data_IF_127657751130
#
_entry.id   IF_127657751130
#
_cell.length_a   1.000
_cell.length_b   1.000
_cell.length_c   1.000
_cell.angle_alpha   90.00
_cell.angle_beta   90.00
_cell.angle_gamma   90.00
#
_symmetry.space_group_name_H-M   'P 1'
#
loop_
_entity.id
_entity.type
_entity.pdbx_description
1 polymer ?
#
# COMPACT_ATOMS: atom_id res chain seq x y z
N UNK A 1 2.24 3.33 7.00
CA UNK A 1 1.42 2.64 8.43
C UNK A 1 -0.16 2.74 6.98
N UNK A 2 -1.08 1.97 7.34
CA UNK A 2 -2.68 1.70 6.19
C UNK A 2 -3.78 2.02 7.27
N UNK A 3 -4.33 2.83 6.74
CA UNK A 3 -5.49 3.27 7.70
C UNK A 3 -6.56 3.21 6.18
N UNK A 4 -6.91 2.30 6.75
CA UNK A 4 -8.33 2.07 6.20
C UNK A 4 -9.57 0.63 6.16
N UNK A 5 -10.38 0.50 6.44
CA UNK A 5 -11.72 -1.04 7.11
C UNK A 5 -11.62 -0.69 5.10
N UNK A 6 -11.74 -1.69 4.32
CA UNK A 6 -12.63 -1.27 2.73
C UNK A 6 -13.49 -2.01 2.45
N UNK A 7 -14.90 -1.13 2.71
CA UNK A 7 -15.22 -1.88 1.62
C UNK A 7 -15.15 -0.88 0.58
N UNK A 8 -15.21 -1.23 -0.74
CA UNK A 8 -15.17 -0.85 -1.85
C UNK A 8 -13.84 0.03 -2.35
N UNK A 9 -13.01 0.53 -2.32
CA UNK A 9 -11.56 0.89 -2.51
C UNK A 9 -10.10 0.62 -1.64
N UNK A 10 -9.64 0.11 -2.05
CA UNK A 10 -8.00 0.54 -1.34
C UNK A 10 -7.93 1.90 -1.53
N UNK A 11 -7.50 2.04 -0.27
CA UNK A 11 -6.89 3.55 -0.49
C UNK A 11 -5.36 3.17 -0.32
N UNK A 12 -4.44 2.98 -0.71
CA UNK A 12 -2.75 3.10 -1.03
C UNK A 12 -2.10 4.40 -0.21
N UNK A 13 -1.11 4.46 0.61
CA UNK A 13 -0.36 5.61 0.59
C UNK A 13 0.79 4.71 1.63
N UNK A 14 2.23 5.06 1.04
CA UNK A 14 3.36 5.08 1.40
C UNK A 14 4.00 6.43 1.95
N UNK A 15 4.74 6.29 3.02
CA UNK A 15 5.72 7.13 3.63
C UNK A 15 7.11 6.65 3.34
N UNK A 16 7.60 7.71 2.42
CA UNK A 16 8.91 7.90 1.85
C UNK A 16 9.68 9.06 1.97
N UNK A 17 10.99 9.29 2.66
CA UNK A 17 12.07 10.91 2.45
C UNK A 17 10.87 11.54 3.22
N UNK A 18 9.93 11.14 4.17
CA UNK A 18 8.90 12.05 4.74
C UNK A 18 7.85 12.48 4.43
N UNK A 19 7.72 12.33 3.11
CA UNK A 19 6.78 12.85 2.03
C UNK A 19 5.76 11.50 2.15
N UNK A 20 4.39 12.02 1.97
CA UNK A 20 3.25 10.67 1.68
C UNK A 20 2.84 10.94 0.54
N UNK A 21 2.92 9.84 -0.06
CA UNK A 21 2.35 9.35 -1.52
C UNK A 21 1.40 9.03 -1.54
N UNK A 22 0.34 8.72 -2.52
CA UNK A 22 -0.57 8.12 -2.75
C UNK A 22 -0.89 7.64 -3.91
N UNK A 23 -1.61 6.05 -4.05
CA UNK A 23 -1.97 5.61 -5.38
C UNK A 23 -2.38 6.25 -6.26
N UNK A 24 -3.38 7.34 -5.72
CA UNK A 24 -3.78 8.20 -6.60
C UNK A 24 -3.08 9.26 -7.90
N UNK A 25 -2.22 9.81 -6.94
CA UNK A 25 -1.39 10.93 -7.06
C UNK A 25 0.08 10.25 -7.95
N UNK A 26 0.17 8.85 -7.68
CA UNK A 26 0.73 8.13 -8.67
C UNK A 26 0.39 7.89 -10.22
N UNK A 27 -1.10 7.71 -10.24
CA UNK A 27 -1.51 7.18 -11.31
C UNK A 27 -1.78 8.54 -12.04
N UNK A 28 -2.06 9.86 -11.43
CA UNK A 28 -2.32 11.29 -12.37
C UNK A 28 -1.09 11.84 -12.61
N UNK A 29 0.52 11.58 -11.92
CA UNK A 29 1.24 11.79 -12.41
C UNK A 29 2.18 11.12 -13.55
N UNK A 30 1.53 9.73 -13.52
CA UNK A 30 2.52 9.18 -14.42
C UNK A 30 1.57 8.95 -15.70
N UNK A 31 0.11 9.05 -15.53
CA UNK A 31 -0.99 9.10 -17.02
C UNK A 31 -1.41 7.64 -16.78
N UNK A 32 -1.30 7.04 -15.90
CA UNK A 32 -1.47 5.50 -15.91
C UNK A 32 -2.88 5.10 -16.37
N UNK A 33 -2.86 4.26 -17.31
CA UNK A 33 -4.70 3.73 -17.95
C UNK A 33 -5.14 2.74 -16.94
N UNK A 34 -6.69 2.67 -16.80
CA UNK A 34 -7.16 2.40 -15.75
C UNK A 34 -6.54 0.46 -15.10
N UNK A 35 -6.61 -0.48 -16.34
CA UNK A 35 -6.16 -1.44 -16.40
C UNK A 35 -4.60 -1.26 -16.29
N UNK A 36 -3.96 -0.65 -15.96
CA UNK A 36 -2.72 -0.70 -15.64
C UNK A 36 -2.41 -0.43 -13.90
N UNK A 37 -3.22 0.34 -13.78
CA UNK A 37 -3.76 1.00 -11.94
C UNK A 37 -4.29 -0.59 -11.29
N UNK A 38 -5.23 -0.90 -12.43
CA UNK A 38 -6.12 -2.35 -11.36
C UNK A 38 -4.50 -3.66 -11.14
N UNK A 39 -3.82 -3.91 -12.02
CA UNK A 39 -2.86 -4.52 -12.35
C UNK A 39 -1.54 -4.28 -10.78
N UNK A 40 -1.73 -2.95 -10.73
CA UNK A 40 -0.43 -2.44 -9.69
C UNK A 40 -1.40 -3.00 -8.10
N UNK A 41 -2.77 -2.60 -7.57
CA UNK A 41 -3.55 -2.54 -6.77
C UNK A 41 -3.12 -4.82 -6.80
N UNK A 42 -3.33 -5.44 -7.43
CA UNK A 42 -3.74 -6.94 -7.31
C UNK A 42 -2.39 -7.50 -6.98
N UNK A 43 -1.55 -6.74 -7.67
CA UNK A 43 0.18 -6.93 -7.14
C UNK A 43 0.30 -6.97 -5.64
N UNK A 44 -0.14 -5.43 -5.58
CA UNK A 44 0.24 -4.44 -3.90
C UNK A 44 -0.30 -5.84 -3.03
N UNK A 45 -1.83 -6.62 -3.23
CA UNK A 45 -2.60 -6.93 -2.41
C UNK A 45 -2.01 -8.61 -2.48
N UNK A 46 -1.39 -9.16 -3.25
CA UNK A 46 -0.63 -10.41 -3.54
C UNK A 46 0.12 -9.90 -2.73
N UNK A 47 1.08 -8.88 -2.76
CA UNK A 47 2.62 -8.65 -1.66
C UNK A 47 1.89 -9.05 -0.24
N UNK A 48 1.13 -7.85 0.07
CA UNK A 48 0.39 -7.74 1.40
C UNK A 48 0.05 -9.54 2.04
N UNK A 49 -0.80 -10.18 0.92
CA UNK A 49 -1.36 -11.48 1.71
C UNK A 49 0.10 -12.22 1.86
N UNK A 50 0.98 -12.15 1.13
CA UNK A 50 2.29 -13.24 1.32
C UNK A 50 3.16 -12.79 2.80
N UNK A 51 2.75 -11.68 3.43
CA UNK A 51 3.44 -11.31 4.39
C UNK A 51 1.97 -11.58 5.71
N UNK A 52 1.16 -12.71 5.25
CA UNK A 52 0.01 -12.91 6.67
C UNK A 52 0.45 -13.56 7.48
N UNK A 53 1.74 -14.61 7.24
CA UNK A 53 1.67 -15.12 8.74
C UNK A 53 3.12 -13.66 9.98
N UNK A 54 3.57 -12.34 9.21
CA UNK A 54 4.01 -11.51 9.68
C UNK A 54 3.16 -10.88 10.97
N UNK A 55 3.65 -10.72 12.41
CA UNK A 55 3.26 -10.60 13.52
C UNK A 55 2.50 -9.39 13.54
N UNK A 56 1.07 -9.34 13.80
CA UNK A 56 0.69 -7.68 13.72
C UNK A 56 0.42 -7.54 15.20
N UNK A 57 0.34 -5.54 14.88
CA UNK A 57 0.12 -5.57 16.02
C UNK A 57 -0.90 -4.56 16.03
N UNK A 58 -1.98 -4.18 16.76
CA UNK A 58 -3.10 -3.29 16.77
C UNK A 58 -3.58 -2.21 17.62
N UNK A 59 -3.72 -1.34 17.74
CA UNK A 59 -4.26 0.07 18.40
C UNK A 59 -5.27 0.65 17.84
N UNK A 60 -6.02 1.51 18.67
CA UNK A 60 -7.18 2.10 18.37
C UNK A 60 -7.19 3.88 18.39
N UNK A 61 -6.93 3.85 17.56
CA UNK A 61 -6.79 5.52 17.39
C UNK A 61 -7.95 6.28 17.22
N UNK A 62 -8.87 7.43 18.04
CA UNK A 62 -9.76 7.69 18.26
C UNK A 62 -11.12 6.47 18.24
N UNK A 63 -11.65 6.46 16.95
CA UNK A 63 -12.51 4.91 16.77
C UNK A 63 -11.92 4.30 15.22
N UNK A 64 -11.48 4.41 15.01
CA UNK A 64 -10.35 3.37 13.85
C UNK A 64 -9.36 2.47 14.52
N UNK A 65 -9.26 1.44 14.00
CA UNK A 65 -7.94 0.65 14.00
C UNK A 65 -7.38 0.76 13.16
N UNK A 66 -5.71 0.80 14.18
CA UNK A 66 -4.86 0.79 12.89
C UNK A 66 -3.90 -0.37 13.31
N UNK A 67 -3.63 -1.60 12.23
CA UNK A 67 -2.65 -2.28 12.34
C UNK A 67 -1.20 -1.95 11.96
N UNK A 68 -0.85 -2.41 12.23
CA UNK A 68 1.07 -2.20 11.70
C UNK A 68 1.13 -4.05 11.95
N UNK A 69 1.63 -4.10 10.98
CA UNK A 69 2.79 -5.35 10.50
C UNK A 69 3.80 -5.24 10.17
N UNK A 70 4.99 -5.07 10.74
CA UNK A 70 6.54 -5.21 10.59
C UNK A 70 7.00 -6.35 9.68
N UNK A 71 7.44 -5.74 8.78
CA UNK A 71 7.68 -7.25 7.61
C UNK A 71 8.37 -6.14 6.58
N UNK A 72 9.74 -6.66 6.55
CA UNK A 72 11.18 -6.43 5.48
C UNK A 72 10.44 -6.79 4.39
N UNK A 73 9.92 -8.43 3.96
CA UNK A 73 9.50 -8.65 2.68
C UNK A 73 8.28 -7.78 2.30
N UNK A 74 7.15 -7.29 2.92
CA UNK A 74 6.07 -6.27 2.79
C UNK A 74 6.70 -5.28 2.36
N UNK A 75 7.79 -4.41 2.45
CA UNK A 75 8.65 -3.49 2.51
C UNK A 75 9.05 -3.45 0.90
N UNK A 76 10.26 -4.55 0.83
CA UNK A 76 10.76 -4.45 -0.35
C UNK A 76 9.73 -4.68 -1.57
N UNK A 77 8.80 -5.78 -1.15
CA UNK A 77 7.88 -6.18 -2.61
C UNK A 77 6.86 -4.70 -2.85
N UNK A 78 6.22 -3.79 -1.37
CA UNK A 78 6.21 -2.19 -2.25
C UNK A 78 7.42 -1.73 -2.82
N UNK A 79 8.27 -1.44 -2.25
CA UNK A 79 9.01 -0.49 -3.33
C UNK A 79 9.47 -1.11 -4.58
N UNK A 80 9.50 -2.31 -5.13
CA UNK A 80 9.71 -2.88 -5.96
C UNK A 80 8.30 -3.18 -6.88
N UNK A 81 6.84 -2.76 -6.74
CA UNK A 81 6.07 -2.23 -7.34
C UNK A 81 6.23 -0.89 -7.83
N UNK A 82 6.32 -0.15 -6.76
CA UNK A 82 6.74 1.49 -6.72
C UNK A 82 7.87 2.19 -7.37
N UNK A 83 9.08 1.77 -7.27
CA UNK A 83 9.93 1.57 -8.67
C UNK A 83 10.10 1.36 -10.17
N UNK A 84 9.25 0.52 -10.40
CA UNK A 84 8.62 0.43 -11.63
C UNK A 84 7.74 0.97 -12.39
N UNK A 85 7.37 1.83 -11.44
CA UNK A 85 5.93 2.72 -11.64
C UNK A 85 6.63 3.90 -12.03
N UNK A 86 7.39 4.74 -10.99
CA UNK A 86 8.25 5.50 -10.81
C UNK A 86 9.28 5.86 -11.70
N UNK A 87 10.20 4.80 -12.42
CA UNK A 87 11.21 4.79 -13.33
C UNK A 87 10.80 3.99 -14.77
#
# INVERSE_FOLDING_TARGET
>A
MFIGKPPKKFGLAWIHDGEVSGLNSLVQDHGMKPSEVEKVVDELRSVYEKAGDAKRFSTKVNDRLVVVTPSSQLEEGVHKIIDRITH
#
